data_IF_335636754881
#
_entry.id   IF_335636754881
#
_cell.length_a   1.000
_cell.length_b   1.000
_cell.length_c   1.000
_cell.angle_alpha   90.00
_cell.angle_beta   90.00
_cell.angle_gamma   90.00
#
_symmetry.space_group_name_H-M   'P 1'
#
loop_
_entity.id
_entity.type
_entity.pdbx_description
1 polymer ?
#
# COMPACT_ATOMS: atom_id res chain seq x y z
N UNK A 1 30.03 59.26 -5.69
CA UNK A 1 30.28 60.12 -4.50
C UNK A 1 29.50 59.93 -4.02
N UNK A 2 29.38 58.86 -2.38
CA UNK A 2 30.03 57.84 -1.65
C UNK A 2 29.65 56.88 -1.01
N UNK A 3 30.09 55.67 -1.50
CA UNK A 3 30.83 55.08 0.08
C UNK A 3 29.92 54.98 1.05
N UNK A 4 29.65 53.23 1.06
CA UNK A 4 29.68 52.32 2.26
C UNK A 4 30.08 52.64 3.50
N UNK A 5 29.79 52.32 4.67
CA UNK A 5 30.44 51.01 5.02
C UNK A 5 29.18 50.49 6.08
N UNK A 6 29.57 49.00 5.87
CA UNK A 6 28.63 47.82 6.70
C UNK A 6 29.17 47.72 7.98
N UNK A 7 28.11 47.58 9.01
CA UNK A 7 28.73 47.22 10.56
C UNK A 7 28.04 45.60 11.11
N UNK A 8 28.68 44.66 10.92
CA UNK A 8 28.27 43.37 11.36
C UNK A 8 28.66 44.08 13.40
N UNK A 9 28.14 43.30 13.82
CA UNK A 9 27.27 43.37 15.60
C UNK A 9 26.29 43.59 16.30
N UNK A 10 24.99 42.64 16.07
CA UNK A 10 25.52 41.83 17.86
C UNK A 10 24.46 40.82 17.82
N UNK A 11 24.48 39.68 17.24
CA UNK A 11 23.55 38.98 17.93
C UNK A 11 24.16 37.92 19.09
N UNK A 12 23.56 38.41 20.37
CA UNK A 12 24.24 38.25 21.73
C UNK A 12 22.88 38.00 22.67
N UNK A 13 22.45 36.61 22.50
CA UNK A 13 22.31 35.99 24.28
C UNK A 13 20.51 36.81 24.73
N UNK A 14 19.73 35.73 23.86
CA UNK A 14 18.24 35.70 25.04
C UNK A 14 18.21 34.20 25.13
N UNK A 15 18.90 33.55 26.41
CA UNK A 15 18.41 32.68 26.83
C UNK A 15 16.93 32.43 27.89
N UNK A 16 16.21 31.62 26.79
CA UNK A 16 14.72 31.70 27.59
C UNK A 16 15.07 30.35 27.25
N UNK A 17 14.79 30.13 28.22
CA UNK A 17 14.54 28.53 28.78
C UNK A 17 12.99 27.93 28.01
N UNK A 18 13.32 27.54 27.05
CA UNK A 18 12.01 26.87 26.59
C UNK A 18 11.97 25.81 27.18
N UNK A 19 10.17 25.53 27.74
CA UNK A 19 10.06 24.83 28.57
C UNK A 19 9.64 23.38 27.86
N UNK A 20 11.20 22.26 28.35
CA UNK A 20 10.90 21.23 27.95
C UNK A 20 9.37 20.35 28.65
N UNK A 21 8.55 20.50 27.58
CA UNK A 21 7.27 19.76 27.49
C UNK A 21 8.14 17.84 27.12
N UNK A 22 8.17 17.84 28.76
CA UNK A 22 8.09 16.43 28.97
C UNK A 22 6.86 15.82 28.49
N UNK A 23 7.77 14.77 27.65
CA UNK A 23 6.40 13.58 27.04
C UNK A 23 5.90 12.66 28.40
N UNK A 24 4.48 13.29 28.18
CA UNK A 24 3.53 12.64 29.33
C UNK A 24 4.06 11.12 29.02
N UNK A 25 4.85 10.21 30.24
CA UNK A 25 4.51 8.53 30.15
C UNK A 25 3.61 8.51 29.66
N UNK A 26 3.06 7.58 28.60
CA UNK A 26 2.21 6.81 28.15
C UNK A 26 1.92 6.02 29.03
N UNK A 27 0.41 6.53 29.49
CA UNK A 27 -0.17 5.80 30.51
C UNK A 27 -0.18 4.38 30.37
N UNK A 28 0.39 3.30 31.19
CA UNK A 28 0.92 2.20 30.87
C UNK A 28 -0.53 1.55 31.06
N UNK A 29 -1.47 0.85 30.36
CA UNK A 29 -2.75 0.30 29.99
C UNK A 29 -2.52 -0.96 31.15
N UNK A 30 -3.45 -1.54 31.55
CA UNK A 30 -2.81 -2.43 32.93
C UNK A 30 -2.94 -4.12 32.21
N UNK A 31 -3.73 -3.83 31.10
CA UNK A 31 -3.46 -5.23 30.07
C UNK A 31 -2.40 -5.62 29.16
N UNK A 32 -1.02 -5.28 29.95
CA UNK A 32 0.45 -5.53 29.27
C UNK A 32 0.21 -5.45 27.78
N UNK A 33 1.22 -4.78 26.85
CA UNK A 33 0.90 -3.97 25.82
C UNK A 33 1.41 -5.44 25.01
N UNK A 34 0.40 -5.60 23.94
CA UNK A 34 1.12 -6.98 23.39
C UNK A 34 1.92 -6.83 22.46
N UNK A 35 2.94 -6.13 22.82
CA UNK A 35 4.01 -5.90 21.88
C UNK A 35 5.23 -7.12 21.31
N UNK A 36 5.16 -7.91 22.42
CA UNK A 36 5.87 -9.31 21.83
C UNK A 36 5.16 -10.50 21.44
N UNK A 37 4.06 -10.32 21.14
CA UNK A 37 3.12 -11.22 20.01
C UNK A 37 3.36 -10.25 18.75
N UNK A 38 3.26 -8.80 18.85
CA UNK A 38 2.90 -8.29 17.50
C UNK A 38 4.52 -8.12 17.24
N UNK A 39 5.64 -8.21 17.68
CA UNK A 39 6.93 -8.27 17.28
C UNK A 39 7.01 -9.59 16.91
N UNK A 40 6.34 -10.84 17.47
CA UNK A 40 6.79 -12.23 16.79
C UNK A 40 5.82 -12.57 15.55
N UNK A 41 4.60 -11.93 15.59
CA UNK A 41 4.04 -11.59 14.27
C UNK A 41 4.25 -10.49 12.79
N UNK A 42 4.86 -9.58 13.30
CA UNK A 42 5.40 -9.08 12.56
C UNK A 42 7.00 -9.92 11.30
N UNK A 43 7.86 -9.99 12.41
CA UNK A 43 8.76 -10.88 11.95
C UNK A 43 8.24 -11.65 11.27
N UNK A 44 7.57 -12.96 11.36
CA UNK A 44 6.90 -14.14 11.22
C UNK A 44 6.78 -13.61 9.44
N UNK A 45 5.74 -12.29 9.49
CA UNK A 45 4.81 -12.16 8.61
C UNK A 45 6.28 -11.25 7.28
N UNK A 46 7.17 -10.90 7.59
CA UNK A 46 8.28 -10.09 7.21
C UNK A 46 9.03 -11.26 6.85
N UNK A 47 9.15 -12.03 6.86
CA UNK A 47 10.22 -13.44 6.74
C UNK A 47 9.95 -14.43 6.05
N UNK A 48 8.44 -14.21 5.30
CA UNK A 48 7.78 -15.04 3.82
C UNK A 48 8.02 -13.80 2.56
N UNK A 49 9.09 -13.25 2.40
CA UNK A 49 9.91 -12.11 1.91
C UNK A 49 9.18 -11.48 0.63
N UNK A 50 8.67 -11.30 -0.63
CA UNK A 50 8.00 -10.95 -1.33
C UNK A 50 6.49 -11.72 -1.86
N UNK A 51 5.23 -11.06 -1.38
CA UNK A 51 3.76 -11.38 -1.34
C UNK A 51 3.39 -10.78 -2.41
N UNK A 52 3.18 -10.85 -3.34
CA UNK A 52 2.70 -10.67 -4.71
C UNK A 52 1.69 -12.22 -4.66
N UNK A 53 0.41 -11.56 -5.11
CA UNK A 53 -0.64 -12.62 -4.79
C UNK A 53 -0.55 -13.92 -5.67
N UNK A 54 -0.24 -14.79 -4.71
CA UNK A 54 -0.41 -15.99 -5.52
C UNK A 54 0.61 -16.48 -5.56
N UNK A 55 2.03 -16.13 -5.42
CA UNK A 55 3.06 -16.54 -5.27
C UNK A 55 3.54 -17.29 -3.77
N UNK A 56 4.83 -17.23 -3.43
CA UNK A 56 5.50 -18.68 -2.84
C UNK A 56 5.36 -17.76 -1.12
N UNK A 57 5.37 -16.85 -1.27
CA UNK A 57 5.78 -16.09 0.49
C UNK A 57 3.84 -15.87 0.38
N UNK A 58 2.99 -15.33 -0.44
CA UNK A 58 1.91 -14.93 -0.18
C UNK A 58 1.30 -16.30 0.45
N UNK A 59 1.06 -17.44 -0.21
CA UNK A 59 0.80 -18.78 0.35
C UNK A 59 1.21 -19.21 0.73
N UNK A 60 2.85 -18.70 1.61
CA UNK A 60 2.91 -19.37 2.78
C UNK A 60 2.24 -18.71 3.88
N UNK A 61 2.61 -17.12 3.68
CA UNK A 61 1.70 -16.61 4.47
C UNK A 61 0.44 -16.36 4.83
N UNK A 62 -0.82 -17.08 4.27
CA UNK A 62 -1.97 -17.37 3.99
C UNK A 62 -2.26 -18.79 5.15
N UNK A 63 -1.17 -19.59 4.55
CA UNK A 63 -0.80 -21.15 5.29
C UNK A 63 -0.76 -20.59 6.86
N UNK A 64 0.35 -19.95 7.56
CA UNK A 64 0.88 -19.56 8.56
C UNK A 64 -0.65 -18.98 9.18
N UNK A 65 -1.47 -17.71 8.85
CA UNK A 65 -2.39 -17.39 9.09
C UNK A 65 -3.34 -18.38 9.37
N UNK A 66 -3.84 -19.20 8.39
CA UNK A 66 -4.66 -20.23 8.84
C UNK A 66 -4.56 -21.41 10.30
N UNK A 67 -3.50 -21.27 9.99
CA UNK A 67 -2.79 -22.26 11.62
C UNK A 67 -3.34 -21.74 12.74
N UNK A 68 -3.12 -20.24 12.43
CA UNK A 68 -3.01 -19.06 14.01
C UNK A 68 -4.59 -18.95 14.43
N UNK A 69 -5.18 -19.03 13.24
CA UNK A 69 -6.82 -18.80 12.69
C UNK A 69 -7.04 -20.28 13.97
N UNK A 70 -6.92 -21.42 13.64
CA UNK A 70 -7.45 -22.48 13.84
C UNK A 70 -7.26 -22.70 15.24
N UNK A 71 -5.58 -22.24 15.69
CA UNK A 71 -5.33 -22.60 16.81
C UNK A 71 -6.10 -21.41 17.92
N UNK A 72 -6.67 -20.48 17.07
CA UNK A 72 -7.74 -19.49 18.07
C UNK A 72 -9.24 -19.74 17.90
N UNK A 73 -9.58 -21.12 17.69
CA UNK A 73 -10.68 -21.96 17.51
C UNK A 73 -11.89 -21.51 16.79
N UNK A 74 -11.09 -21.01 15.16
CA UNK A 74 -12.16 -20.64 13.96
C UNK A 74 -11.95 -21.44 13.08
N UNK A 75 -13.28 -22.06 12.69
CA UNK A 75 -13.29 -22.85 11.18
C UNK A 75 -12.77 -21.94 10.48
N UNK A 76 -11.06 -22.78 9.37
CA UNK A 76 -10.83 -22.30 8.55
C UNK A 76 -11.40 -22.66 6.90
N UNK A 77 -11.59 -21.87 6.14
CA UNK A 77 -11.65 -22.43 4.34
C UNK A 77 -11.25 -21.33 3.61
N UNK A 78 -10.31 -22.08 2.83
CA UNK A 78 -9.73 -20.94 1.92
C UNK A 78 -10.78 -20.92 0.48
N UNK A 79 -10.87 -19.74 -0.32
CA UNK A 79 -11.72 -19.24 -1.48
C UNK A 79 -10.65 -19.38 -2.26
N UNK A 80 -10.04 -20.41 -3.19
CA UNK A 80 -9.46 -20.01 -4.29
C UNK A 80 -10.33 -18.82 -5.74
N UNK A 81 -8.74 -18.22 -6.24
CA UNK A 81 -9.30 -17.30 -7.39
C UNK A 81 -7.81 -17.51 -8.21
N UNK A 82 -8.33 -16.67 -9.34
CA UNK A 82 -6.83 -16.46 -9.88
C UNK A 82 -6.71 -14.85 -10.58
N UNK A 83 -5.38 -15.14 -10.31
CA UNK A 83 -4.71 -14.19 -10.61
C UNK A 83 -3.67 -13.73 -11.63
N UNK A 84 -2.92 -12.49 -12.28
CA UNK A 84 -2.34 -13.10 -12.94
C UNK A 84 -0.39 -13.04 -12.37
N UNK A 85 0.11 -13.81 -12.90
CA UNK A 85 2.06 -13.13 -12.85
C UNK A 85 3.00 -13.22 -14.14
N UNK A 86 3.86 -12.79 -13.66
CA UNK A 86 5.03 -12.45 -14.93
C UNK A 86 6.42 -12.38 -13.76
N UNK A 87 7.08 -13.00 -14.73
CA UNK A 87 8.58 -13.66 -14.26
C UNK A 87 9.48 -13.17 -15.40
N UNK A 88 10.27 -11.82 -15.48
CA UNK A 88 11.14 -11.12 -16.02
C UNK A 88 12.12 -12.07 -16.26
N UNK A 89 12.66 -12.13 -17.44
CA UNK A 89 13.99 -13.29 -18.03
C UNK A 89 14.87 -11.68 -18.65
N UNK A 90 14.57 -10.44 -18.67
CA UNK A 90 15.07 -8.96 -18.88
C UNK A 90 13.59 -8.19 -19.01
N UNK A 91 14.33 -7.15 -18.38
CA UNK A 91 13.65 -6.06 -17.86
C UNK A 91 14.68 -4.66 -18.21
N UNK A 92 14.77 -4.26 -19.47
CA UNK A 92 15.89 -3.07 -19.31
C UNK A 92 15.33 -1.97 -20.41
N UNK A 93 16.01 -0.57 -20.63
CA UNK A 93 15.74 0.35 -21.15
C UNK A 93 17.20 0.45 -21.45
N UNK A 94 17.49 1.43 -22.91
CA UNK A 94 18.90 1.43 -23.02
C UNK A 94 18.37 2.99 -23.91
N UNK A 95 19.45 3.94 -24.00
CA UNK A 95 19.49 4.74 -24.92
C UNK A 95 21.19 5.51 -25.01
N UNK A 96 21.81 5.55 -26.25
CA UNK A 96 22.88 5.19 -26.23
C UNK A 96 23.61 4.57 -25.57
N UNK A 97 24.98 5.32 -24.70
CA UNK A 97 25.48 4.60 -23.54
C UNK A 97 24.70 4.61 -22.31
N UNK A 98 23.71 4.66 -22.21
CA UNK A 98 22.60 4.80 -20.84
C UNK A 98 22.24 3.20 -20.76
N UNK A 99 21.72 2.78 -19.92
CA UNK A 99 21.20 1.36 -19.43
C UNK A 99 20.73 1.60 -18.68
N UNK A 100 19.72 0.63 -18.08
CA UNK A 100 19.32 0.36 -16.94
C UNK A 100 18.24 -0.64 -16.54
N UNK A 101 17.62 -1.36 -15.84
CA UNK A 101 16.77 -2.45 -15.51
C UNK A 101 15.45 -1.37 -14.78
N UNK A 102 13.86 -1.72 -15.95
CA UNK A 102 13.18 -1.28 -15.84
C UNK A 102 12.09 -2.47 -15.03
N UNK A 103 10.77 -1.81 -14.17
CA UNK A 103 10.03 -3.07 -13.62
C UNK A 103 8.66 -3.29 -14.71
N UNK A 104 8.23 -4.18 -15.36
CA UNK A 104 7.33 -4.56 -15.93
C UNK A 104 6.33 -4.43 -15.32
N UNK A 105 5.22 -3.43 -15.88
CA UNK A 105 4.05 -2.98 -15.49
C UNK A 105 3.25 -4.31 -15.72
N UNK A 106 2.77 -5.16 -14.75
CA UNK A 106 1.45 -5.82 -14.39
C UNK A 106 0.42 -5.09 -15.50
N UNK A 107 -0.23 -5.91 -16.10
CA UNK A 107 -0.04 -7.22 -16.55
C UNK A 107 0.60 -7.00 -17.96
N UNK A 108 2.05 -7.73 -17.87
CA UNK A 108 3.24 -7.49 -18.75
C UNK A 108 2.83 -7.83 -19.59
N UNK A 109 3.00 -6.85 -20.93
CA UNK A 109 3.24 -7.28 -22.87
C UNK A 109 4.58 -7.47 -22.70
N UNK A 110 5.02 -8.08 -23.08
CA UNK A 110 6.26 -8.43 -23.75
C UNK A 110 6.80 -7.92 -25.08
N UNK A 111 8.16 -7.33 -25.15
CA UNK A 111 8.18 -6.90 -26.51
C UNK A 111 8.61 -8.26 -27.38
N UNK A 112 9.72 -7.91 -28.87
CA UNK A 112 10.42 -9.27 -28.96
C UNK A 112 11.39 -9.45 -28.55
N UNK A 113 12.56 -10.64 -28.91
CA UNK A 113 13.44 -11.19 -27.88
C UNK A 113 14.25 -9.98 -28.46
N UNK A 114 14.81 -9.85 -29.28
CA UNK A 114 15.83 -8.47 -30.27
C UNK A 114 15.32 -6.80 -28.94
N UNK A 115 14.15 -7.08 -28.33
CA UNK A 115 13.66 -5.43 -27.61
C UNK A 115 12.83 -4.45 -28.65
N UNK A 116 12.16 -3.78 -28.71
CA UNK A 116 11.09 -2.62 -29.21
C UNK A 116 12.09 -1.46 -29.21
N UNK A 117 12.58 -0.96 -30.70
CA UNK A 117 13.31 0.60 -30.66
C UNK A 117 12.32 1.16 -31.35
N UNK A 118 12.74 2.51 -30.67
CA UNK A 118 12.27 3.72 -31.20
C UNK A 118 12.94 5.18 -31.16
N UNK A 119 12.55 6.61 -31.46
CA UNK A 119 12.53 6.94 -30.98
C UNK A 119 12.58 7.39 -29.06
N UNK A 120 12.97 7.97 -28.30
CA UNK A 120 12.46 8.53 -27.08
C UNK A 120 11.97 10.20 -26.99
N UNK A 121 10.76 9.76 -26.39
CA UNK A 121 9.47 11.29 -26.68
C UNK A 121 9.42 11.11 -25.06
N UNK A 122 9.63 12.22 -24.49
CA UNK A 122 9.15 12.71 -23.46
C UNK A 122 7.75 13.29 -23.12
N UNK A 123 6.68 12.71 -22.35
CA UNK A 123 5.57 13.26 -22.31
C UNK A 123 4.98 13.61 -20.78
N UNK A 124 4.55 14.95 -20.38
CA UNK A 124 4.64 15.33 -19.34
C UNK A 124 3.08 14.86 -18.74
N UNK A 125 3.02 15.54 -16.90
CA UNK A 125 2.05 14.51 -16.39
C UNK A 125 0.25 15.31 -17.12
N UNK A 126 0.52 16.40 -18.00
CA UNK A 126 -0.48 16.53 -18.53
C UNK A 126 -0.90 15.51 -20.04
N UNK A 127 -0.27 14.72 -20.43
CA UNK A 127 -0.18 13.49 -21.60
C UNK A 127 0.28 14.84 -22.83
N UNK A 128 1.43 15.76 -22.60
CA UNK A 128 1.73 16.14 -23.82
C UNK A 128 2.94 16.01 -23.92
N UNK A 129 2.97 15.90 -25.45
CA UNK A 129 4.70 15.02 -26.06
C UNK A 129 5.55 15.98 -26.24
N UNK A 130 6.62 15.96 -26.45
CA UNK A 130 7.95 17.14 -26.99
C UNK A 130 7.92 17.00 -28.17
N UNK A 131 7.68 15.72 -28.95
CA UNK A 131 7.75 15.15 -30.37
C UNK A 131 7.06 14.18 -30.67
N UNK A 132 6.20 14.05 -31.62
CA UNK A 132 5.59 13.25 -32.31
C UNK A 132 6.07 12.01 -31.60
N UNK A 133 4.81 10.79 -31.37
CA UNK A 133 4.88 9.74 -30.71
C UNK A 133 4.87 8.30 -31.45
N UNK A 134 4.28 8.44 -32.70
CA UNK A 134 3.89 7.23 -33.88
C UNK A 134 5.29 6.70 -33.61
N UNK A 135 4.92 5.27 -33.44
CA UNK A 135 6.04 4.14 -33.13
C UNK A 135 7.30 4.52 -32.00
N UNK A 136 7.01 5.58 -31.12
CA UNK A 136 8.43 5.70 -29.97
C UNK A 136 7.88 5.40 -28.83
N UNK A 137 9.05 5.35 -27.93
CA UNK A 137 9.01 4.54 -26.63
C UNK A 137 8.46 6.21 -25.92
N UNK A 138 7.32 5.92 -25.04
CA UNK A 138 7.35 7.65 -24.60
C UNK A 138 7.95 7.20 -22.81
N UNK A 139 8.49 8.12 -22.57
CA UNK A 139 8.93 8.40 -21.45
C UNK A 139 7.91 9.12 -20.39
N UNK A 140 6.99 8.69 -20.18
CA UNK A 140 6.35 9.66 -19.13
C UNK A 140 6.77 10.03 -17.77
N UNK A 141 6.95 11.53 -17.73
CA UNK A 141 7.33 11.81 -16.41
C UNK A 141 6.32 12.42 -15.61
N UNK A 142 6.21 11.46 -14.40
CA UNK A 142 5.08 11.79 -13.22
C UNK A 142 5.38 12.97 -12.43
N UNK A 143 4.45 13.94 -11.99
CA UNK A 143 4.83 14.46 -10.81
C UNK A 143 5.20 14.25 -9.42
N UNK A 144 6.08 14.69 -8.53
CA UNK A 144 6.42 13.93 -7.72
C UNK A 144 5.20 13.84 -6.69
N UNK A 145 5.07 12.36 -6.22
CA UNK A 145 3.81 12.11 -5.35
C UNK A 145 4.19 10.61 -4.68
N UNK A 146 3.18 10.29 -3.89
CA UNK A 146 3.42 8.82 -3.47
C UNK A 146 1.93 7.71 -4.54
N UNK A 147 2.49 6.87 -5.80
CA UNK A 147 1.79 6.96 -6.09
C UNK A 147 1.13 5.21 -5.84
N UNK A 148 0.04 5.04 -6.01
CA UNK A 148 -0.80 3.65 -5.93
C UNK A 148 -0.87 3.12 -7.10
N UNK A 149 -2.04 3.16 -8.10
CA UNK A 149 -2.65 2.34 -9.46
C UNK A 149 -2.41 3.68 -10.51
N UNK A 150 -2.34 2.42 -11.20
CA UNK A 150 -2.54 2.90 -12.89
C UNK A 150 -3.71 3.46 -13.36
N UNK A 151 -4.71 3.63 -12.16
CA UNK A 151 -6.41 4.11 -13.11
C UNK A 151 -6.28 5.02 -11.88
N UNK A 152 -5.35 5.75 -11.05
CA UNK A 152 -5.27 7.20 -10.96
C UNK A 152 -5.28 8.09 -11.90
N UNK A 153 -6.06 9.11 -11.76
CA UNK A 153 -5.96 10.59 -13.15
C UNK A 153 -4.45 10.64 -13.60
N UNK A 154 -3.74 11.05 -12.40
CA UNK A 154 -2.09 11.42 -12.72
C UNK A 154 -1.33 10.72 -12.71
N UNK A 155 -1.63 9.48 -13.41
CA UNK A 155 -0.68 8.40 -13.73
C UNK A 155 -1.50 8.16 -15.32
N UNK A 156 -3.27 7.38 -15.47
CA UNK A 156 -3.69 6.93 -16.38
C UNK A 156 -3.56 7.94 -17.55
N UNK A 157 -3.85 9.50 -17.34
CA UNK A 157 -4.14 10.87 -18.36
C UNK A 157 -3.21 10.10 -19.21
N UNK A 158 -1.51 10.70 -18.84
CA UNK A 158 -0.88 11.14 -19.40
C UNK A 158 -0.27 9.23 -20.43
N UNK A 159 -0.27 8.32 -19.67
CA UNK A 159 -0.12 7.12 -20.69
C UNK A 159 -1.45 6.87 -21.43
N UNK A 160 -2.40 6.80 -21.23
CA UNK A 160 -3.30 7.05 -22.17
C UNK A 160 -3.22 7.91 -23.44
N UNK A 161 -2.61 9.01 -23.31
CA UNK A 161 -2.44 9.75 -24.25
C UNK A 161 -1.42 9.87 -24.94
N UNK A 162 -0.42 8.85 -24.63
CA UNK A 162 1.09 8.60 -24.98
C UNK A 162 0.15 7.44 -26.33
N UNK A 163 -0.11 6.08 -25.49
CA UNK A 163 -1.11 5.42 -26.60
C UNK A 163 -1.84 5.96 -27.51
N UNK A 164 -2.64 6.77 -27.54
CA UNK A 164 -3.86 7.32 -28.07
C UNK A 164 -2.38 8.46 -29.83
N UNK A 165 -1.53 8.41 -29.44
CA UNK A 165 -0.41 9.39 -29.96
C UNK A 165 0.59 8.45 -30.78
N UNK A 166 0.27 7.51 -30.89
CA UNK A 166 1.14 6.04 -31.86
C UNK A 166 2.23 5.56 -30.86
N UNK A 167 2.37 6.04 -29.37
CA UNK A 167 3.25 5.26 -28.96
C UNK A 167 3.45 3.74 -28.85
N UNK A 168 4.48 3.01 -29.00
CA UNK A 168 4.80 1.29 -29.30
C UNK A 168 4.86 1.09 -27.93
N UNK A 169 5.53 1.85 -27.21
CA UNK A 169 5.50 1.52 -25.04
C UNK A 169 5.86 2.51 -24.71
N UNK A 170 5.23 2.45 -23.10
CA UNK A 170 5.46 3.09 -22.24
C UNK A 170 6.46 2.87 -21.51
N UNK A 171 7.68 3.79 -20.78
CA UNK A 171 7.72 3.73 -19.55
C UNK A 171 7.72 4.76 -18.49
N UNK A 172 7.64 4.68 -17.72
CA UNK A 172 7.08 5.59 -16.69
C UNK A 172 7.73 5.99 -15.30
N UNK A 173 8.15 7.16 -15.57
CA UNK A 173 9.36 7.20 -14.39
C UNK A 173 8.21 7.73 -13.36
N UNK A 174 8.31 7.03 -12.11
CA UNK A 174 7.76 7.13 -11.12
C UNK A 174 8.29 7.66 -9.83
N UNK A 175 8.31 9.32 -9.99
CA UNK A 175 9.03 10.82 -8.95
C UNK A 175 8.08 10.33 -7.99
N UNK A 176 8.71 9.46 -6.66
CA UNK A 176 8.68 9.38 -5.66
C UNK A 176 9.57 9.79 -4.07
N UNK A 177 9.08 9.33 -2.80
CA UNK A 177 9.78 10.31 -1.52
C UNK A 177 11.17 9.26 -2.00
N UNK A 178 11.49 8.16 -2.56
CA UNK A 178 12.56 7.63 -2.31
C UNK A 178 13.87 7.17 -3.26
N UNK A 179 12.92 7.38 -4.39
CA UNK A 179 14.18 7.72 -5.75
C UNK A 179 13.92 6.34 -6.38
N UNK A 180 13.63 5.37 -5.78
CA UNK A 180 12.89 4.21 -6.25
C UNK A 180 11.68 3.92 -7.36
N UNK A 181 11.77 2.82 -7.61
CA UNK A 181 10.65 2.17 -8.84
C UNK A 181 9.34 1.96 -7.87
N UNK A 182 8.17 2.44 -7.87
CA UNK A 182 6.93 2.72 -7.35
C UNK A 182 6.01 1.64 -8.30
N UNK A 183 5.85 0.14 -7.89
CA UNK A 183 5.20 -0.51 -8.24
C UNK A 183 3.39 -0.15 -8.38
N UNK A 184 2.92 -0.14 -9.29
CA UNK A 184 1.56 -0.02 -9.40
C UNK A 184 0.49 -0.72 -9.28
N UNK A 185 -0.77 -0.92 -8.95
CA UNK A 185 -2.23 -1.32 -8.62
C UNK A 185 -2.38 -1.45 -10.13
N UNK A 186 -2.97 -2.72 -10.61
CA UNK A 186 -3.99 -2.51 -11.91
C UNK A 186 -4.73 -3.53 -11.75
N UNK A 187 -5.82 -3.47 -13.00
CA UNK A 187 -6.68 -4.68 -13.11
C UNK A 187 -6.00 -5.91 -13.27
N UNK A 188 -6.43 -6.96 -12.57
CA UNK A 188 -5.54 -8.05 -12.54
C UNK A 188 -6.93 -9.31 -13.45
N UNK A 189 -7.26 -8.39 -14.63
CA UNK A 189 -8.25 -9.61 -14.94
C UNK A 189 -7.83 -9.41 -16.66
N UNK A 190 -7.20 -8.33 -17.42
CA UNK A 190 -6.58 -7.72 -18.22
C UNK A 190 -5.54 -7.11 -18.60
N UNK A 191 -4.62 -6.89 -19.41
CA UNK A 191 -4.17 -5.79 -19.61
C UNK A 191 -4.77 -4.71 -19.65
N UNK A 192 -3.96 -3.49 -19.40
CA UNK A 192 -4.66 -2.23 -19.61
C UNK A 192 -4.65 -1.49 -20.88
N UNK A 193 -3.36 -1.97 -21.35
CA UNK A 193 -3.02 -1.53 -23.04
C UNK A 193 -2.54 -2.46 -23.41
N UNK A 194 -2.46 -2.72 -25.00
CA UNK A 194 -1.87 -2.93 -25.80
C UNK A 194 -0.68 -3.42 -26.16
N UNK A 195 0.38 -2.35 -26.00
CA UNK A 195 1.90 -1.90 -26.13
C UNK A 195 2.47 -2.29 -24.27
N UNK A 196 3.23 -2.72 -24.31
CA UNK A 196 4.40 -2.48 -23.25
C UNK A 196 4.23 -1.51 -21.93
N UNK A 197 4.01 -1.82 -21.16
CA UNK A 197 4.06 -0.97 -20.08
C UNK A 197 5.26 -1.34 -18.76
N UNK A 198 6.12 -0.04 -18.84
CA UNK A 198 7.41 -0.53 -17.69
C UNK A 198 7.51 0.61 -16.79
N UNK A 199 8.43 0.54 -15.20
CA UNK A 199 8.26 1.58 -14.76
C UNK A 199 9.69 1.93 -14.38
N UNK A 200 10.17 2.88 -14.54
CA UNK A 200 11.56 3.62 -14.29
C UNK A 200 11.87 4.45 -12.84
N UNK A 201 13.12 3.77 -11.96
CA UNK A 201 13.40 4.72 -10.64
C UNK A 201 13.74 5.76 -11.08
N UNK A 202 13.05 7.64 -10.42
CA UNK A 202 13.79 8.58 -10.43
C UNK A 202 14.77 8.74 -10.50
N UNK A 203 16.32 8.01 -9.67
CA UNK A 203 17.54 8.14 -9.44
C UNK A 203 18.05 7.77 -10.84
N UNK A 204 17.53 6.69 -11.47
CA UNK A 204 17.87 6.10 -12.74
C UNK A 204 17.80 6.98 -13.83
N UNK A 205 16.48 7.83 -13.96
CA UNK A 205 16.04 8.64 -15.16
C UNK A 205 16.44 10.06 -15.95
N UNK A 206 17.38 10.60 -15.55
CA UNK A 206 18.35 11.87 -15.50
C UNK A 206 18.91 11.71 -17.33
N UNK A 207 19.64 10.25 -17.39
CA UNK A 207 20.39 9.81 -18.57
C UNK A 207 19.43 9.69 -19.97
N UNK A 208 17.92 9.42 -19.49
CA UNK A 208 16.77 8.93 -20.22
C UNK A 208 16.32 10.21 -20.92
N UNK A 209 16.12 11.20 -19.84
CA UNK A 209 15.75 12.68 -20.06
C UNK A 209 16.53 13.34 -21.15
N UNK A 210 17.69 13.34 -20.73
CA UNK A 210 18.64 13.63 -21.81
C UNK A 210 18.75 13.55 -23.41
N UNK A 211 18.17 11.89 -23.04
CA UNK A 211 18.68 11.04 -24.54
C UNK A 211 17.34 11.79 -25.50
N UNK A 212 15.79 11.87 -24.92
CA UNK A 212 14.52 11.79 -24.82
C UNK A 212 14.98 13.46 -25.49
N UNK A 213 15.10 14.50 -24.60
CA UNK A 213 15.08 15.82 -25.56
C UNK A 213 16.42 16.30 -26.57
N UNK A 214 17.45 14.90 -26.94
CA UNK A 214 18.23 15.36 -27.93
C UNK A 214 16.93 14.17 -28.78
N UNK A 215 16.17 13.39 -28.62
CA UNK A 215 15.34 12.70 -29.56
C UNK A 215 16.13 11.51 -30.13
N UNK A 216 17.11 11.11 -28.99
CA UNK A 216 17.71 9.40 -29.36
C UNK A 216 16.90 8.72 -29.57
N UNK A 217 17.07 7.84 -30.13
CA UNK A 217 16.28 6.44 -30.30
C UNK A 217 16.79 5.58 -28.79
N UNK A 218 15.83 4.99 -28.68
CA UNK A 218 15.70 3.69 -27.08
C UNK A 218 15.37 2.34 -27.82
N UNK A 219 15.18 1.28 -26.80
CA UNK A 219 15.32 0.26 -26.72
C UNK A 219 14.76 -0.27 -25.50
N UNK A 220 13.82 -0.84 -25.51
CA UNK A 220 12.90 -1.36 -24.15
C UNK A 220 12.64 -2.41 -24.34
N UNK A 221 13.46 -3.52 -23.51
CA UNK A 221 13.19 -5.19 -23.14
C UNK A 221 12.44 -5.46 -22.52
N UNK A 222 11.28 -6.14 -22.77
CA UNK A 222 10.56 -6.66 -21.59
C UNK A 222 10.65 -8.27 -22.04
N UNK A 223 11.39 -9.23 -21.73
CA UNK A 223 11.43 -10.44 -22.20
C UNK A 223 11.24 -11.68 -20.83
N UNK A 224 10.37 -12.56 -20.96
CA UNK A 224 9.96 -13.36 -19.71
C UNK A 224 8.80 -14.45 -20.05
N UNK A 225 7.95 -14.96 -18.47
CA UNK A 225 7.59 -15.93 -19.12
C UNK A 225 5.98 -15.60 -17.81
N UNK A 226 4.67 -15.10 -18.17
CA UNK A 226 3.83 -15.43 -17.95
C UNK A 226 2.41 -15.77 -17.71
N UNK A 227 1.09 -15.56 -17.34
CA UNK A 227 -0.05 -16.20 -17.22
C UNK A 227 -0.48 -16.09 -15.98
N UNK A 228 -1.50 -17.26 -15.53
CA UNK A 228 -2.35 -17.09 -14.29
C UNK A 228 -1.95 -18.17 -13.44
N UNK A 229 -2.10 -17.97 -12.12
CA UNK A 229 -2.00 -18.60 -11.12
C UNK A 229 -3.19 -18.28 -10.34
N UNK A 230 -2.93 -19.78 -9.51
CA UNK A 230 -4.17 -19.63 -8.13
C UNK A 230 -3.37 -18.77 -7.31
N UNK A 231 -4.17 -18.02 -6.70
CA UNK A 231 -4.24 -17.46 -5.55
C UNK A 231 -5.43 -18.04 -4.27
N UNK A 232 -5.79 -17.88 -3.22
CA UNK A 232 -6.69 -17.66 -2.15
C UNK A 232 -6.77 -16.26 -0.88
N UNK A 233 -8.35 -16.57 -1.08
CA UNK A 233 -8.85 -16.02 0.36
C UNK A 233 -8.77 -17.06 1.26
N UNK A 234 -8.44 -16.36 2.79
CA UNK A 234 -8.21 -17.23 3.84
C UNK A 234 -10.04 -16.63 4.71
N UNK A 235 -10.60 -17.49 5.09
CA UNK A 235 -11.82 -16.94 5.76
C UNK A 235 -12.03 -18.12 6.95
N UNK A 236 -11.72 -17.11 8.41
CA UNK A 236 -11.63 -18.10 9.40
C UNK A 236 -13.21 -17.30 10.09
N UNK A 237 -14.01 -18.69 10.91
CA UNK A 237 -15.17 -18.59 11.20
C UNK A 237 -15.38 -19.02 12.24
N UNK A 238 -15.76 -18.31 13.46
CA UNK A 238 -16.63 -18.89 14.80
C UNK A 238 -17.95 -18.31 15.32
N UNK A 239 -18.63 -19.27 14.24
CA UNK A 239 -20.23 -19.21 14.95
C UNK A 239 -20.45 -19.85 15.40
N UNK A 240 -21.00 -19.31 16.78
CA UNK A 240 -22.36 -19.38 18.31
C UNK A 240 -23.48 -19.53 17.65
N UNK A 241 -23.92 -19.29 16.22
CA UNK A 241 -25.25 -19.15 16.18
C UNK A 241 -25.94 -18.23 16.56
N UNK A 242 -25.15 -16.49 16.80
CA UNK A 242 -25.77 -15.76 17.29
C UNK A 242 -26.25 -14.76 15.66
N UNK A 243 -26.48 -15.18 14.96
CA UNK A 243 -26.91 -14.62 13.14
C UNK A 243 -26.38 -12.83 13.34
N UNK A 244 -25.35 -12.91 13.84
CA UNK A 244 -25.19 -11.09 13.94
C UNK A 244 -23.49 -11.42 13.84
N UNK A 245 -22.93 -11.19 12.84
CA UNK A 245 -21.04 -11.29 12.30
C UNK A 245 -20.53 -9.69 12.78
N UNK A 246 -19.69 -10.42 12.99
CA UNK A 246 -18.29 -9.19 12.98
C UNK A 246 -17.19 -9.84 12.33
N UNK A 247 -17.17 -8.62 11.40
CA UNK A 247 -16.48 -8.89 10.33
C UNK A 247 -14.72 -7.80 10.32
N UNK A 248 -13.71 -8.87 10.13
CA UNK A 248 -12.58 -8.07 10.42
C UNK A 248 -11.68 -8.64 9.22
N UNK A 249 -11.17 -7.59 8.55
CA UNK A 249 -10.70 -8.05 7.30
C UNK A 249 -8.96 -7.47 7.25
N UNK A 250 -8.55 -7.79 6.37
CA UNK A 250 -6.78 -7.12 5.93
C UNK A 250 -6.34 -7.91 4.78
N UNK A 251 -5.88 -7.06 3.46
CA UNK A 251 -5.25 -7.78 2.39
C UNK A 251 -3.81 -7.98 3.23
N UNK A 252 -3.45 -9.54 2.88
CA UNK A 252 -2.20 -9.94 3.05
C UNK A 252 -0.94 -9.73 1.83
N UNK A 253 -1.44 -10.23 0.95
CA UNK A 253 -0.52 -9.87 -0.15
C UNK A 253 -0.37 -8.17 -0.73
N UNK A 254 0.30 -8.10 -1.50
CA UNK A 254 1.29 -6.45 -2.12
C UNK A 254 2.54 -6.91 -2.77
N UNK A 255 3.00 -5.86 -3.17
CA UNK A 255 4.23 -5.78 -4.15
C UNK A 255 5.16 -6.24 -3.38
N UNK A 256 6.51 -6.89 -3.47
CA UNK A 256 7.48 -7.29 -2.56
C UNK A 256 7.15 -7.67 -1.11
N UNK A 257 8.31 -7.07 -0.15
CA UNK A 257 8.14 -7.40 1.27
C UNK A 257 6.73 -7.13 1.79
N UNK A 258 6.31 -5.61 1.55
CA UNK A 258 5.49 -4.65 2.07
C UNK A 258 5.24 -4.81 3.35
N UNK A 259 6.32 -4.78 4.27
CA UNK A 259 6.70 -4.80 5.80
C UNK A 259 5.79 -3.46 6.31
N UNK A 260 5.97 -2.10 5.71
CA UNK A 260 5.24 -1.21 6.48
C UNK A 260 3.55 -1.04 5.90
N UNK A 261 3.50 -1.53 4.74
CA UNK A 261 2.12 -1.45 3.74
C UNK A 261 1.22 -2.14 4.73
N UNK A 262 1.42 -3.42 5.07
CA UNK A 262 0.62 -4.90 5.19
C UNK A 262 1.21 -5.55 7.07
N UNK A 263 2.42 -5.09 6.73
CA UNK A 263 2.86 -6.36 8.62
C UNK A 263 2.19 -5.60 9.50
N UNK A 264 1.87 -4.38 9.68
CA UNK A 264 1.07 -3.29 10.71
C UNK A 264 -0.31 -4.29 10.82
N UNK A 265 -1.04 -4.22 9.61
CA UNK A 265 -2.34 -4.73 9.54
C UNK A 265 -2.49 -6.10 9.73
N UNK A 266 -1.50 -7.39 9.30
CA UNK A 266 -1.94 -8.49 9.89
C UNK A 266 -1.02 -8.81 11.27
N UNK A 267 -0.27 -8.18 11.95
CA UNK A 267 -0.30 -8.62 13.27
C UNK A 267 -1.45 -7.66 13.82
N UNK A 268 -1.74 -7.30 13.75
CA UNK A 268 -3.40 -6.10 14.25
C UNK A 268 -4.10 -7.48 14.14
N UNK A 269 -4.55 -8.09 13.09
CA UNK A 269 -5.45 -8.66 13.03
C UNK A 269 -5.53 -9.66 13.21
N UNK A 270 -4.40 -10.58 13.63
CA UNK A 270 -3.86 -11.56 14.35
C UNK A 270 -4.57 -10.92 16.22
N UNK A 271 -3.71 -10.08 16.50
CA UNK A 271 -4.58 -10.01 17.92
C UNK A 271 -5.69 -9.95 18.19
N UNK A 272 -6.60 -8.89 17.57
CA UNK A 272 -8.18 -8.34 17.13
C UNK A 272 -8.77 -9.91 17.44
N UNK A 273 -7.92 -11.12 16.49
CA UNK A 273 -8.57 -12.26 15.74
C UNK A 273 -8.86 -13.29 17.73
N UNK A 274 -6.79 -13.05 17.89
CA UNK A 274 -7.17 -14.37 19.67
C UNK A 274 -7.53 -13.32 20.86
N UNK A 275 -7.97 -12.15 20.54
CA UNK A 275 -8.58 -11.62 21.65
C UNK A 275 -10.65 -11.93 21.61
N UNK A 276 -10.92 -11.42 20.32
CA UNK A 276 -12.29 -11.02 20.18
C UNK A 276 -12.72 -12.53 20.30
N UNK A 277 -12.01 -13.93 19.93
CA UNK A 277 -12.67 -15.03 20.07
C UNK A 277 -12.73 -15.55 21.71
N UNK A 278 -12.61 -14.50 22.55
CA UNK A 278 -12.53 -15.01 23.99
C UNK A 278 -13.40 -13.72 24.71
N UNK A 279 -13.30 -12.71 23.68
CA UNK A 279 -13.76 -11.37 24.80
C UNK A 279 -14.99 -10.71 24.26
N UNK A 280 -15.53 -11.62 22.82
CA UNK A 280 -17.12 -11.14 22.25
C UNK A 280 -17.81 -12.81 21.85
N UNK A 281 -18.36 -13.25 22.90
CA UNK A 281 -19.00 -14.20 22.94
C UNK A 281 -20.49 -14.19 23.01
N UNK A 282 -21.35 -12.87 22.93
CA UNK A 282 -22.30 -12.73 22.05
C UNK A 282 -22.36 -12.32 20.72
N UNK A 283 -21.08 -13.07 19.50
CA UNK A 283 -21.19 -12.77 18.31
C UNK A 283 -20.43 -13.61 17.76
N UNK A 284 -21.31 -13.59 16.23
CA UNK A 284 -20.49 -14.73 15.39
C UNK A 284 -19.41 -13.93 14.83
N UNK A 285 -18.14 -14.38 15.03
CA UNK A 285 -16.92 -13.77 13.66
C UNK A 285 -16.20 -14.50 12.88
N UNK A 286 -15.98 -13.86 11.62
CA UNK A 286 -15.62 -13.73 11.10
C UNK A 286 -14.21 -12.91 10.63
N UNK A 287 -12.91 -13.54 10.42
CA UNK A 287 -12.07 -13.24 9.93
C UNK A 287 -11.52 -13.82 8.84
N UNK A 288 -10.86 -12.56 8.10
CA UNK A 288 -10.90 -12.97 6.79
C UNK A 288 -9.94 -11.94 6.06
N UNK A 289 -8.80 -12.91 5.36
CA UNK A 289 -7.59 -12.00 4.83
C UNK A 289 -7.32 -12.53 3.63
N UNK A 290 -7.42 -11.15 2.86
CA UNK A 290 -7.85 -11.83 1.48
C UNK A 290 -5.70 -11.53 0.57
N UNK A 291 -5.85 -11.94 -0.67
CA UNK A 291 -5.03 -11.78 -1.86
C UNK A 291 -5.39 -11.68 -3.00
N UNK A 292 -5.00 -11.06 -3.90
CA UNK A 292 -5.43 -10.38 -5.04
C UNK A 292 -5.16 -8.74 -4.58
N UNK A 293 -5.21 -8.01 -3.81
CA UNK A 293 -4.99 -6.36 -3.38
C UNK A 293 -4.60 -6.17 -4.81
N UNK A 294 -3.32 -6.11 -4.98
CA UNK A 294 -2.35 -5.27 -6.29
C UNK A 294 -3.25 -5.40 -7.32
N UNK A 295 -3.91 -6.27 -7.70
CA UNK A 295 -4.63 -6.47 -9.02
C UNK A 295 -6.19 -5.67 -8.55
N UNK A 296 -6.25 -4.46 -8.26
CA UNK A 296 -7.66 -3.21 -7.97
C UNK A 296 -8.24 -4.10 -6.98
N UNK A 297 -8.08 -5.08 -5.85
CA UNK A 297 -8.47 -5.30 -4.78
C UNK A 297 -9.81 -6.81 -5.21
N UNK A 298 -9.06 -7.34 -6.31
CA UNK A 298 -9.71 -8.61 -7.21
C UNK A 298 -10.23 -9.33 -5.98
N UNK A 299 -9.26 -9.59 -4.92
CA UNK A 299 -9.57 -10.47 -3.63
C UNK A 299 -10.70 -10.55 -3.06
N UNK A 300 -10.70 -9.48 -2.93
CA UNK A 300 -11.59 -8.43 -1.65
C UNK A 300 -13.47 -8.60 -2.70
N UNK A 301 -13.18 -8.75 -3.64
CA UNK A 301 -14.69 -8.73 -4.75
C UNK A 301 -14.93 -10.14 -4.54
N UNK A 302 -14.13 -11.00 -4.94
CA UNK A 302 -14.32 -12.78 -4.77
C UNK A 302 -14.93 -12.88 -3.46
N UNK A 303 -14.50 -12.02 -2.44
CA UNK A 303 -14.70 -12.83 -0.83
C UNK A 303 -15.74 -12.06 -0.72
N UNK A 304 -16.12 -11.08 -0.98
CA UNK A 304 -17.33 -9.86 -0.83
C UNK A 304 -18.84 -10.83 -1.76
N UNK A 305 -18.42 -11.21 -2.79
CA UNK A 305 -19.17 -11.82 -3.44
C UNK A 305 -19.80 -13.33 -3.31
N UNK A 306 -18.42 -13.98 -2.34
CA UNK A 306 -19.12 -15.59 -2.64
C UNK A 306 -18.76 -15.80 -0.82
N UNK A 307 -18.50 -15.58 -0.27
CA UNK A 307 -17.85 -16.07 0.84
C UNK A 307 -18.56 -15.10 2.11
N UNK A 308 -18.17 -13.74 2.11
CA UNK A 308 -18.33 -13.04 3.32
C UNK A 308 -20.46 -13.25 3.90
N UNK A 309 -20.47 -12.92 5.20
CA UNK A 309 -21.46 -12.94 5.80
C UNK A 309 -22.64 -11.82 5.30
N UNK A 310 -23.81 -12.02 4.91
CA UNK A 310 -24.63 -10.78 4.15
C UNK A 310 -24.91 -9.57 5.12
N UNK A 311 -24.92 -8.82 4.29
CA UNK A 311 -24.89 -7.38 4.92
C UNK A 311 -25.75 -7.24 6.25
N UNK A 312 -26.80 -7.63 6.13
CA UNK A 312 -28.06 -7.78 6.68
C UNK A 312 -27.83 -8.28 8.00
N UNK A 313 -26.75 -9.59 7.76
CA UNK A 313 -26.27 -10.05 9.15
C UNK A 313 -24.95 -9.68 9.74
N UNK A 314 -24.48 -8.69 8.86
CA UNK A 314 -23.22 -8.08 9.47
C UNK A 314 -23.54 -7.12 10.37
N UNK A 315 -23.24 -7.38 11.76
CA UNK A 315 -23.47 -6.23 12.62
C UNK A 315 -22.07 -4.80 12.53
N UNK A 316 -21.20 -5.42 12.06
CA UNK A 316 -19.87 -4.44 12.14
C UNK A 316 -18.90 -5.10 11.39
N UNK A 317 -18.32 -4.12 10.34
CA UNK A 317 -17.05 -4.28 9.77
C UNK A 317 -15.77 -3.33 9.49
N UNK A 318 -14.82 -4.12 9.92
CA UNK A 318 -13.53 -3.52 10.18
C UNK A 318 -12.62 -3.73 9.25
N UNK A 319 -11.96 -2.88 8.45
CA UNK A 319 -10.68 -3.12 7.88
C UNK A 319 -9.52 -2.10 7.94
N UNK A 320 -8.36 -3.57 8.11
CA UNK A 320 -7.48 -3.23 8.48
C UNK A 320 -6.52 -2.75 7.10
N UNK A 321 -6.56 -1.94 6.12
CA UNK A 321 -5.96 -1.55 5.27
C UNK A 321 -4.42 -1.43 5.30
N UNK A 322 -3.72 -0.18 4.68
CA UNK A 322 -2.42 -0.30 4.60
C UNK A 322 -2.09 1.27 5.25
N UNK A 323 -0.78 0.84 5.85
CA UNK A 323 0.14 2.14 6.57
C UNK A 323 -0.62 2.01 7.97
N UNK A 324 -1.09 0.93 8.50
CA UNK A 324 -1.74 0.81 9.72
C UNK A 324 -0.35 1.49 10.54
N UNK A 325 0.73 1.32 10.95
CA UNK A 325 1.95 2.24 11.73
C UNK A 325 2.85 1.76 11.03
N UNK A 326 3.17 2.33 9.77
CA UNK A 326 4.65 2.63 9.07
C UNK A 326 5.51 3.65 9.73
N UNK A 327 6.66 3.81 9.77
CA UNK A 327 7.41 4.54 10.19
C UNK A 327 7.74 5.90 9.27
N UNK A 328 7.79 7.03 10.06
CA UNK A 328 7.81 8.10 9.55
C UNK A 328 9.24 8.09 9.18
N UNK A 329 9.50 9.31 8.42
CA UNK A 329 11.09 9.09 8.04
C UNK A 329 11.67 10.63 7.55
N UNK A 330 12.77 11.07 7.40
CA UNK A 330 12.84 12.37 6.90
C UNK A 330 12.23 12.89 5.44
N UNK A 331 12.50 13.78 5.03
CA UNK A 331 11.84 14.32 3.70
C UNK A 331 13.76 14.76 3.09
N UNK A 332 14.72 14.43 2.92
CA UNK A 332 15.54 14.47 2.92
C UNK A 332 16.18 13.46 1.88
N UNK A 333 17.18 14.31 0.79
CA UNK A 333 17.69 13.59 -0.29
C UNK A 333 18.88 12.53 0.31
N UNK A 334 19.16 11.23 -0.10
CA UNK A 334 20.27 10.52 0.47
C UNK A 334 20.18 9.35 1.31
N UNK A 335 20.71 9.49 2.23
CA UNK A 335 20.79 8.73 3.70
C UNK A 335 19.59 9.34 4.58
N UNK A 336 18.26 8.49 3.92
CA UNK A 336 17.19 8.99 4.77
C UNK A 336 17.42 8.29 5.97
N UNK A 337 17.14 8.74 8.04
CA UNK A 337 17.18 7.77 8.77
C UNK A 337 15.33 7.68 9.25
N UNK A 338 15.02 6.44 9.32
CA UNK A 338 14.23 6.37 10.31
C UNK A 338 13.71 7.84 11.32
N UNK A 339 12.26 8.12 11.71
CA UNK A 339 11.84 8.72 12.64
C UNK A 339 11.43 8.28 13.72
N UNK A 340 11.03 8.54 15.19
CA UNK A 340 10.74 7.86 15.94
C UNK A 340 9.30 7.24 15.70
N UNK A 341 8.33 8.61 15.65
CA UNK A 341 6.84 8.49 14.95
C UNK A 341 6.41 7.85 13.52
N UNK A 342 5.04 7.65 13.60
CA UNK A 342 4.32 7.00 12.73
C UNK A 342 4.16 8.06 10.94
N UNK A 343 4.29 7.35 10.14
CA UNK A 343 4.09 7.97 8.95
C UNK A 343 2.63 8.71 8.94
N UNK A 344 2.35 10.31 9.49
CA UNK A 344 0.96 10.51 9.53
C UNK A 344 0.25 10.61 7.96
N UNK A 345 0.74 10.12 6.77
CA UNK A 345 -0.04 9.89 5.51
C UNK A 345 -0.68 9.03 5.56
N UNK A 346 -1.86 8.66 6.45
CA UNK A 346 -2.72 7.99 7.04
C UNK A 346 -4.36 8.50 7.38
N UNK A 347 -5.18 8.18 7.26
CA UNK A 347 -6.27 8.43 7.88
C UNK A 347 -7.25 7.12 7.98
N UNK A 348 -8.11 7.41 9.17
CA UNK A 348 -9.31 6.67 9.70
C UNK A 348 -10.83 6.71 8.83
N UNK A 349 -11.43 6.18 8.01
CA UNK A 349 -12.88 6.30 7.67
C UNK A 349 -13.94 5.78 8.47
N UNK A 350 -14.67 6.16 8.86
CA UNK A 350 -15.99 4.86 10.16
C UNK A 350 -17.43 5.41 9.36
N UNK A 351 -18.02 4.82 9.76
CA UNK A 351 -19.84 5.23 9.87
C UNK A 351 -19.69 6.25 10.78
N UNK A 352 -21.09 7.26 10.34
CA UNK A 352 -21.10 8.64 11.22
C UNK A 352 -21.41 8.56 12.22
N UNK A 353 -21.84 7.52 12.62
CA UNK A 353 -22.19 6.78 14.40
C UNK A 353 -20.72 6.76 15.31
N UNK A 354 -19.90 5.91 14.42
CA UNK A 354 -18.95 5.67 14.96
C UNK A 354 -17.09 6.61 14.82
N UNK A 355 -17.84 8.37 14.37
CA UNK A 355 -17.17 9.48 14.53
C UNK A 355 -16.58 10.21 15.92
N UNK A 356 -17.37 9.62 16.63
CA UNK A 356 -16.89 10.99 17.76
C UNK A 356 -16.09 9.26 19.05
N UNK A 357 -16.35 8.10 18.62
CA UNK A 357 -16.30 7.01 19.56
C UNK A 357 -14.49 7.19 18.24
N UNK A 358 -14.47 7.05 17.70
CA UNK A 358 -12.97 7.06 17.01
C UNK A 358 -12.36 7.59 17.42
N UNK A 359 -12.56 9.22 17.49
CA UNK A 359 -12.29 10.23 17.85
C UNK A 359 -11.52 9.95 19.20
N UNK A 360 -11.95 9.36 20.03
CA UNK A 360 -11.93 9.38 21.70
C UNK A 360 -10.28 8.11 21.64
N UNK A 361 -11.12 7.08 20.24
CA UNK A 361 -10.15 5.90 20.69
C UNK A 361 -8.61 6.08 19.93
N UNK A 362 -8.76 6.89 19.06
CA UNK A 362 -7.44 6.99 18.13
C UNK A 362 -6.56 8.68 18.52
N UNK A 363 -6.54 9.32 19.55
CA UNK A 363 -6.26 10.28 19.99
C UNK A 363 -4.95 10.46 20.49
N UNK A 364 -4.18 10.75 19.67
CA UNK A 364 -2.69 11.12 20.13
C UNK A 364 -1.83 10.05 19.09
N UNK A 365 -2.56 9.10 17.86
CA UNK A 365 -2.21 8.65 16.76
C UNK A 365 -2.09 9.28 15.53
N UNK A 366 -1.12 9.54 15.24
CA UNK A 366 -1.11 10.48 14.28
C UNK A 366 -1.19 10.25 13.24
N UNK A 367 -2.03 10.97 12.47
CA UNK A 367 -2.58 11.00 11.08
C UNK A 367 -4.11 10.35 11.07
N UNK A 368 -4.50 10.05 12.61
CA UNK A 368 -5.90 8.92 13.18
C UNK A 368 -6.81 9.60 14.02
N UNK A 369 -6.22 10.57 14.34
CA UNK A 369 -6.95 11.70 15.18
C UNK A 369 -8.51 12.28 15.06
N UNK A 370 -8.43 12.94 13.40
CA UNK A 370 -9.62 13.48 13.22
C UNK A 370 -10.48 12.04 12.31
N UNK A 371 -11.16 10.75 12.29
CA UNK A 371 -11.27 10.38 11.74
C UNK A 371 -12.94 10.68 10.95
N UNK A 372 -12.46 10.34 9.13
CA UNK A 372 -13.81 10.76 8.38
C UNK A 372 -15.01 9.95 8.76
N UNK A 373 -15.45 10.90 8.14
CA UNK A 373 -17.25 9.71 7.92
C UNK A 373 -16.78 8.89 6.50
N UNK A 374 -17.71 7.64 6.58
CA UNK A 374 -17.55 7.14 5.17
C UNK A 374 -18.47 8.00 4.13
N UNK A 375 -19.48 8.65 4.81
CA UNK A 375 -20.47 9.91 4.07
C UNK A 375 -19.22 10.93 3.25
N UNK A 376 -17.88 11.13 3.45
CA UNK A 376 -16.96 12.21 2.80
C UNK A 376 -15.88 11.43 1.96
N UNK A 377 -15.41 9.96 3.10
CA UNK A 377 -14.17 9.42 1.99
C UNK A 377 -14.60 8.34 2.54
N UNK A 378 -14.70 7.12 1.55
CA UNK A 378 -13.70 5.71 1.62
C UNK A 378 -12.90 5.57 0.60
N UNK A 379 -11.97 4.61 0.96
CA UNK A 379 -10.81 4.14 -0.07
C UNK A 379 -10.34 2.80 0.24
N UNK A 380 -9.78 2.09 -1.01
CA UNK A 380 -8.94 1.10 -1.08
C UNK A 380 -10.52 0.03 -0.60
N UNK A 381 -10.17 -1.12 -0.54
CA UNK A 381 -11.05 -2.35 -0.31
C UNK A 381 -12.82 -1.66 0.63
N UNK A 382 -12.39 -0.70 1.49
CA UNK A 382 -13.12 0.05 2.42
C UNK A 382 -14.19 0.29 1.43
N UNK A 383 -14.11 0.54 0.24
CA UNK A 383 -15.03 1.48 -1.11
C UNK A 383 -15.59 -0.19 -1.43
N UNK A 384 -15.42 -0.97 -1.65
CA UNK A 384 -16.13 -2.22 -2.26
C UNK A 384 -16.97 -2.62 -0.98
N UNK A 385 -16.79 -2.93 0.15
CA UNK A 385 -17.25 -3.17 1.13
C UNK A 385 -18.53 -1.68 1.59
N UNK A 386 -18.30 -0.58 1.51
CA UNK A 386 -19.49 0.32 1.60
C UNK A 386 -20.27 0.40 0.43
N UNK A 387 -19.75 -0.33 -1.28
CA UNK A 387 -20.76 -0.13 -2.19
C UNK A 387 -21.45 -1.47 -2.01
N UNK A 388 -20.68 -2.25 -1.63
CA UNK A 388 -22.01 -3.72 -1.30
C UNK A 388 -23.06 -3.31 0.00
N UNK A 389 -23.31 -2.57 0.38
CA UNK A 389 -24.38 -2.19 1.31
C UNK A 389 -23.58 -2.67 3.10
N UNK A 390 -22.25 -2.70 2.97
CA UNK A 390 -22.26 -2.97 4.50
C UNK A 390 -22.26 -2.31 5.61
N UNK A 391 -22.37 -2.11 6.36
CA UNK A 391 -22.35 -1.00 7.91
C UNK A 391 -23.24 -1.13 8.88
N UNK A 392 -22.88 -0.94 10.53
CA UNK A 392 -21.75 0.11 10.51
C UNK A 392 -20.11 -0.72 10.22
N UNK A 393 -19.16 0.40 9.74
CA UNK A 393 -18.29 0.17 9.00
C UNK A 393 -16.65 0.94 9.80
N UNK A 394 -15.42 0.54 9.80
CA UNK A 394 -14.22 1.58 9.86
C UNK A 394 -13.09 0.85 9.33
N UNK A 395 -12.27 1.41 8.64
CA UNK A 395 -11.57 1.42 7.84
C UNK A 395 -9.86 2.50 8.09
N UNK A 396 -8.48 1.78 8.14
CA UNK A 396 -7.84 2.29 8.06
C UNK A 396 -6.82 2.22 6.50
N UNK A 397 -6.53 3.72 6.23
CA UNK A 397 -6.02 3.82 4.87
C UNK A 397 -4.58 5.08 4.77
N UNK A 398 -3.43 4.56 4.38
CA UNK A 398 -2.09 5.36 3.62
C UNK A 398 -1.50 4.99 2.92
N UNK A 399 -0.74 6.13 2.14
CA UNK A 399 0.57 5.89 1.76
C UNK A 399 2.05 6.21 2.13
N UNK A 400 2.46 4.85 2.58
CA UNK A 400 3.59 5.63 3.69
C UNK A 400 4.81 6.10 2.47
N UNK A 401 6.21 6.24 3.14
CA UNK A 401 6.86 6.97 1.92
C UNK A 401 7.47 5.50 1.61
N UNK A 402 7.78 4.56 1.63
CA UNK A 402 7.96 3.02 0.88
C UNK A 402 7.37 2.38 0.27
N UNK A 403 5.70 3.21 0.65
CA UNK A 403 4.42 2.08 -0.09
C UNK A 403 4.89 1.87 -1.51
N UNK A 404 4.73 -0.12 -2.16
CA UNK A 404 5.04 0.05 -2.75
C UNK A 404 6.61 -0.09 -3.86
N UNK A 405 7.36 -0.12 -2.35
CA UNK A 405 8.63 0.06 -2.93
C UNK A 405 9.40 -1.18 -2.53
N UNK A 406 10.34 -1.78 -3.63
CA UNK A 406 10.96 -3.25 -3.05
C UNK A 406 11.78 -3.05 -1.51
N UNK A 407 12.31 -1.72 -1.34
CA UNK A 407 12.85 -1.53 0.03
C UNK A 407 11.54 -1.36 1.24
N UNK A 408 10.53 -1.48 1.45
CA UNK A 408 9.60 -1.59 2.26
C UNK A 408 9.85 -3.21 3.11
N UNK A 409 10.44 -3.17 4.09
CA UNK A 409 11.23 -3.68 4.96
C UNK A 409 11.14 -3.66 6.13
N UNK A 410 11.82 -4.43 7.22
CA UNK A 410 11.63 -4.60 8.57
C UNK A 410 11.97 -2.88 9.66
N UNK A 411 12.95 -2.11 8.70
CA UNK A 411 13.11 -0.66 9.13
C UNK A 411 11.78 0.37 8.90
N UNK A 412 10.80 -0.53 8.43
CA UNK A 412 9.70 0.54 7.64
C UNK A 412 8.50 0.20 8.44
N UNK A 413 8.59 -0.09 9.63
CA UNK A 413 7.73 -0.70 10.94
C UNK A 413 7.86 -0.51 12.37
N UNK A 414 7.18 -0.27 13.32
CA UNK A 414 7.60 -0.52 14.33
C UNK A 414 6.41 -1.05 15.37
N UNK A 415 7.06 -2.22 15.86
CA UNK A 415 6.15 -3.09 16.72
C UNK A 415 4.95 -2.67 17.97
N UNK A 416 5.86 -1.22 18.48
CA UNK A 416 5.09 -0.48 19.82
C UNK A 416 4.54 0.45 18.90
N UNK A 417 4.68 0.83 18.00
CA UNK A 417 3.38 1.81 17.29
C UNK A 417 2.30 0.72 16.77
N UNK A 418 2.35 -0.49 16.18
CA UNK A 418 1.51 -1.30 15.36
C UNK A 418 0.64 -1.64 17.11
N UNK A 419 1.68 -2.39 18.06
CA UNK A 419 0.33 -2.56 19.19
C UNK A 419 -0.34 -1.71 19.81
N UNK A 420 0.16 -0.25 19.93
CA UNK A 420 -0.59 0.80 20.58
C UNK A 420 -1.92 1.03 19.07
N UNK A 421 -1.26 0.79 18.12
CA UNK A 421 -2.65 0.72 17.15
C UNK A 421 -3.61 0.24 17.17
N UNK A 422 -3.13 -1.17 17.55
CA UNK A 422 -4.01 -2.49 18.16
C UNK A 422 -5.11 -2.31 19.00
N UNK A 423 -4.20 -1.89 20.13
CA UNK A 423 -5.27 -1.55 20.92
C UNK A 423 -6.04 -0.47 20.81
N UNK A 424 -5.90 0.62 19.82
CA UNK A 424 -6.80 1.36 19.38
C UNK A 424 -8.29 0.70 18.64
N UNK A 425 -7.88 0.41 17.78
CA UNK A 425 -9.07 -0.65 16.80
C UNK A 425 -9.61 -1.69 17.77
N UNK A 426 -8.96 -2.78 18.67
CA UNK A 426 -9.44 -3.60 19.21
C UNK A 426 -10.37 -2.75 20.44
N UNK A 427 -10.36 -1.52 20.70
CA UNK A 427 -11.50 -0.93 21.76
C UNK A 427 -12.77 0.20 20.96
N UNK A 428 -12.60 0.52 19.74
CA UNK A 428 -13.18 0.77 18.90
C UNK A 428 -14.07 -0.11 18.46
N UNK A 429 -13.55 -1.64 18.27
CA UNK A 429 -14.62 -2.65 17.61
C UNK A 429 -15.37 -2.96 19.06
N UNK A 430 -14.93 -3.29 20.08
CA UNK A 430 -15.48 -3.66 21.29
C UNK A 430 -16.45 -2.36 21.53
N UNK A 431 -16.70 -0.92 20.95
CA UNK A 431 -17.42 -0.09 21.41
C UNK A 431 -18.29 0.27 20.06
N UNK A 432 -18.38 -0.63 18.99
CA UNK A 432 -19.05 -0.49 18.28
C UNK A 432 -19.69 -1.88 18.12
N UNK A 433 -20.27 -2.39 19.25
CA UNK A 433 -20.56 -3.60 19.39
C UNK A 433 -21.20 -3.80 20.82
N UNK A 434 -21.51 -2.93 21.20
CA UNK A 434 -22.54 -2.59 22.45
C UNK A 434 -23.65 -1.95 22.29
#
# INVERSE_FOLDING_TARGET
MTSLPATRRAFLAASGAAPLLAAAPALARPDGTPTATVTDDLARYIGFGNKQSGGAGDIACGEWLERELAASGFATQRQTFSVPWFEAEAADLTAGDARTTVWPQPIARTTPAEGLSGPLVRVDAAGRAARPLEGAIALVDLPFGRWSAMNWPGVKTPVDAAFAGGAAACVIVTNGPTGKVIALNTDGRKPLYDGPVALLAPEEAAPFFAAAAEGRAARLTLTGRGGRREAFNLVGRLDRGRGKWMVVSTPRSGWFTCAGERGGGIATWLHIARWAARALPHHDLAFVCNSGHEYLFLGAEELIHRVAPRPKETAFWLHLGANLAARDWHDTVGTSKPLPGTDSQRFLAVSPELVAPARKQFAGLAGLEAPYSTNQITAGELSNIVAAGYGPVAGVFGVHRYHHVAEDDERCVSADAVAQTALAFRDLLAAAVR
#
